data_IF_560885608495
#
_entry.id   IF_560885608495
#
_cell.length_a   1.000
_cell.length_b   1.000
_cell.length_c   1.000
_cell.angle_alpha   90.00
_cell.angle_beta   90.00
_cell.angle_gamma   90.00
#
_symmetry.space_group_name_H-M   'P 1'
#
loop_
_entity.id
_entity.type
_entity.pdbx_description
1 polymer ?
#
# COMPACT_ATOMS: atom_id res chain seq x y z
N UNK A 1 3.83 -10.16 -20.05
CA UNK A 1 3.49 -8.79 -19.47
C UNK A 1 2.77 -8.42 -18.17
N UNK A 2 3.06 -7.87 -17.60
CA UNK A 2 2.53 -8.11 -16.01
C UNK A 2 1.75 -6.66 -16.07
N UNK A 3 0.45 -6.64 -15.64
CA UNK A 3 -0.71 -5.64 -14.95
C UNK A 3 -0.90 -5.82 -13.60
N UNK A 4 -0.96 -4.41 -13.28
CA UNK A 4 -0.92 -4.01 -11.88
C UNK A 4 -2.19 -3.25 -11.46
N UNK A 5 -3.14 -3.70 -10.42
CA UNK A 5 -4.17 -3.30 -9.95
C UNK A 5 -3.69 -2.21 -9.26
N UNK A 6 -4.23 -0.85 -9.66
CA UNK A 6 -3.42 0.31 -8.38
C UNK A 6 -4.68 0.35 -7.82
N UNK A 7 -5.38 0.30 -6.81
CA UNK A 7 -6.31 0.34 -5.91
C UNK A 7 -6.60 1.89 -4.74
N UNK A 8 -7.48 2.84 -5.28
CA UNK A 8 -7.25 4.20 -3.98
C UNK A 8 -8.53 3.87 -3.35
N UNK A 9 -8.63 4.43 -2.03
CA UNK A 9 -9.55 4.15 -1.47
C UNK A 9 -10.30 5.41 -0.97
N UNK A 10 -10.87 6.02 -1.32
CA UNK A 10 -11.54 7.56 -1.06
C UNK A 10 -12.65 7.48 -0.42
N UNK A 11 -12.77 8.82 0.51
CA UNK A 11 -14.09 8.99 1.69
C UNK A 11 -14.59 10.40 1.95
N UNK A 12 -14.37 11.43 1.54
CA UNK A 12 -15.12 12.67 1.38
C UNK A 12 -13.23 13.21 1.05
N UNK A 13 -12.89 13.11 0.35
CA UNK A 13 -11.40 13.22 0.27
C UNK A 13 -10.87 14.29 -0.60
N UNK A 14 -12.43 15.15 -1.39
CA UNK A 14 -12.25 16.53 -2.82
C UNK A 14 -10.80 16.84 -2.35
N UNK A 15 -10.48 17.30 -1.46
CA UNK A 15 -9.55 18.20 -1.42
C UNK A 15 -7.89 17.52 -1.81
N UNK A 16 -7.90 16.15 -1.37
CA UNK A 16 -6.85 15.45 -1.27
C UNK A 16 -6.36 14.09 -2.52
N UNK A 17 -7.22 13.92 -3.32
CA UNK A 17 -7.85 13.19 -4.72
C UNK A 17 -7.01 13.27 -5.39
N UNK A 18 -7.35 14.77 -6.31
CA UNK A 18 -6.52 14.72 -7.49
C UNK A 18 -4.98 14.65 -7.55
N UNK A 19 -4.17 14.89 -6.89
CA UNK A 19 -2.95 14.84 -6.68
C UNK A 19 -2.38 13.50 -7.07
N UNK A 20 -3.29 12.25 -6.00
CA UNK A 20 -3.37 10.86 -6.13
C UNK A 20 -3.21 10.14 -7.65
N UNK A 21 -5.02 10.48 -8.24
CA UNK A 21 -4.96 9.99 -9.35
C UNK A 21 -4.32 10.68 -10.58
N UNK A 22 -3.77 12.00 -10.59
CA UNK A 22 -2.51 12.83 -11.48
C UNK A 22 -1.42 11.78 -11.93
N UNK A 23 -1.06 11.28 -10.01
CA UNK A 23 0.47 10.12 -10.22
C UNK A 23 -0.05 9.20 -10.77
N UNK A 24 -1.18 8.54 -10.79
CA UNK A 24 -1.20 7.25 -11.48
C UNK A 24 -1.40 7.56 -12.96
N UNK A 25 -1.94 8.51 -13.63
CA UNK A 25 -2.32 8.86 -15.10
C UNK A 25 -1.42 9.08 -15.60
N UNK A 26 0.09 10.08 -14.58
CA UNK A 26 1.27 10.05 -15.44
C UNK A 26 2.42 8.79 -15.77
N UNK A 27 1.88 7.68 -15.01
CA UNK A 27 2.93 6.54 -15.67
C UNK A 27 2.78 6.25 -16.74
N UNK A 28 4.43 5.96 -17.70
CA UNK A 28 4.76 5.81 -18.67
C UNK A 28 3.80 4.06 -18.71
N UNK A 29 4.12 3.29 -17.89
CA UNK A 29 3.79 1.80 -17.75
C UNK A 29 2.29 1.82 -18.36
N UNK A 30 2.08 1.04 -19.53
CA UNK A 30 0.78 1.34 -19.88
C UNK A 30 0.00 -0.39 -19.27
N UNK A 31 0.14 -1.05 -18.75
CA UNK A 31 -0.57 -2.05 -18.38
C UNK A 31 -1.01 -1.98 -16.84
N UNK A 32 -2.23 -0.94 -16.75
CA UNK A 32 -2.74 -0.54 -15.48
C UNK A 32 -4.30 -0.40 -15.64
N UNK A 33 -4.28 -1.28 -14.15
CA UNK A 33 -6.31 -0.68 -14.04
C UNK A 33 -6.23 -0.20 -13.07
N UNK A 34 -6.98 1.06 -12.74
CA UNK A 34 -7.40 1.81 -11.55
C UNK A 34 -8.51 2.15 -10.88
N UNK A 35 -8.62 1.17 -10.05
CA UNK A 35 -9.74 0.67 -9.03
C UNK A 35 -10.04 1.60 -8.48
N UNK A 36 -10.92 2.46 -7.99
CA UNK A 36 -11.36 3.83 -7.45
C UNK A 36 -12.90 3.15 -6.18
N UNK A 37 -12.36 3.38 -5.01
CA UNK A 37 -12.86 2.95 -4.09
C UNK A 37 -14.04 3.84 -3.28
N UNK A 38 -15.14 4.31 -3.35
CA UNK A 38 -15.48 5.72 -2.87
C UNK A 38 -16.49 4.99 -1.99
N UNK A 39 -16.41 5.65 -0.67
CA UNK A 39 -17.23 5.23 0.63
C UNK A 39 -18.68 5.90 0.61
N UNK A 40 -19.21 6.15 -0.51
CA UNK A 40 -20.38 6.58 -0.56
C UNK A 40 -20.05 8.53 0.09
N UNK A 41 -19.12 9.01 -0.66
CA UNK A 41 -18.81 10.65 -0.48
C UNK A 41 -19.88 11.50 -0.70
N UNK A 42 -19.95 12.54 -0.19
CA UNK A 42 -20.85 13.51 0.31
C UNK A 42 -20.09 15.06 -0.52
N UNK A 43 -19.33 15.01 -0.53
CA UNK A 43 -18.41 16.13 -1.32
C UNK A 43 -17.92 15.92 -2.75
N UNK A 44 -17.26 16.54 -3.00
CA UNK A 44 -17.33 16.51 -4.92
C UNK A 44 -16.19 15.78 -5.14
N UNK A 45 -15.57 14.27 -4.24
CA UNK A 45 -14.74 13.34 -4.22
C UNK A 45 -15.40 12.17 -5.39
N UNK A 46 -16.64 11.97 -5.48
CA UNK A 46 -17.01 11.05 -6.47
C UNK A 46 -17.17 11.85 -8.07
N UNK A 47 -17.35 13.39 -8.29
CA UNK A 47 -16.97 14.47 -9.65
C UNK A 47 -15.82 14.37 -9.65
N UNK A 48 -14.78 14.44 -8.91
CA UNK A 48 -13.29 14.35 -9.39
C UNK A 48 -12.83 12.87 -9.75
N UNK A 49 -13.49 11.82 -9.07
CA UNK A 49 -12.87 10.56 -9.56
C UNK A 49 -13.42 10.43 -11.25
N UNK A 50 -14.75 10.76 -11.40
CA UNK A 50 -15.43 10.71 -13.07
C UNK A 50 -15.06 11.21 -13.59
N UNK A 51 -14.38 12.96 -13.39
CA UNK A 51 -13.69 13.86 -14.94
C UNK A 51 -12.23 13.21 -14.80
N UNK A 52 -11.68 12.51 -13.68
CA UNK A 52 -10.25 11.70 -14.16
C UNK A 52 -10.76 10.41 -14.36
N UNK A 53 -11.83 9.48 -14.50
CA UNK A 53 -11.91 8.77 -15.58
C UNK A 53 -12.26 8.92 -17.25
N UNK A 54 -12.62 10.12 -17.14
CA UNK A 54 -13.55 10.66 -18.79
C UNK A 54 -12.04 10.82 -19.32
N UNK A 55 -10.75 11.57 -18.54
CA UNK A 55 -9.23 12.26 -19.07
C UNK A 55 -8.64 10.51 -19.11
N UNK A 56 -8.85 9.77 -18.57
CA UNK A 56 -8.00 8.46 -18.77
C UNK A 56 -8.20 8.07 -19.78
N UNK A 57 -9.54 7.71 -19.89
CA UNK A 57 -10.55 7.27 -21.35
C UNK A 57 -9.68 8.11 -23.07
N UNK A 58 -9.82 9.73 -22.23
CA UNK A 58 -9.14 10.39 -23.28
C UNK A 58 -7.43 9.96 -23.81
N UNK A 59 -7.02 9.47 -22.92
CA UNK A 59 -5.55 9.37 -22.72
C UNK A 59 -5.07 8.65 -23.54
N UNK A 60 -3.75 8.89 -23.89
CA UNK A 60 -3.29 7.54 -24.80
C UNK A 60 -2.68 6.28 -24.47
N UNK A 61 -2.67 6.30 -23.14
CA UNK A 61 -1.56 5.62 -21.90
C UNK A 61 -2.63 4.16 -21.80
N UNK A 62 -3.24 3.81 -22.40
CA UNK A 62 -4.26 2.26 -22.02
C UNK A 62 -4.52 2.03 -20.87
N UNK A 63 -4.60 2.84 -20.16
CA UNK A 63 -5.12 2.39 -18.80
C UNK A 63 -6.99 2.17 -18.35
N UNK A 64 -6.86 1.24 -17.68
CA UNK A 64 -8.35 0.91 -17.72
C UNK A 64 -8.94 1.24 -16.20
N UNK A 65 -9.89 2.78 -16.15
CA UNK A 65 -10.42 3.14 -14.84
C UNK A 65 -11.73 2.57 -14.41
N UNK A 66 -12.08 1.87 -13.22
CA UNK A 66 -13.26 1.71 -12.74
C UNK A 66 -13.73 2.45 -11.51
N UNK A 67 -14.81 2.33 -11.46
CA UNK A 67 -14.83 3.33 -9.99
C UNK A 67 -16.30 2.60 -9.64
N UNK A 68 -16.34 2.21 -8.28
CA UNK A 68 -17.10 1.83 -7.19
C UNK A 68 -17.49 2.98 -5.87
N UNK A 69 -19.13 3.16 -5.85
CA UNK A 69 -19.41 4.18 -4.89
C UNK A 69 -20.90 3.51 -4.30
N UNK A 70 -19.88 3.20 -2.88
CA UNK A 70 -21.13 2.40 -1.79
C UNK A 70 -20.70 2.42 -0.51
N UNK A 71 -21.70 2.83 0.63
CA UNK A 71 -20.87 2.73 1.23
C UNK A 71 -20.44 1.76 2.04
N UNK A 72 -19.32 1.86 3.16
CA UNK A 72 -18.28 1.08 3.53
C UNK A 72 -18.69 0.56 5.30
N UNK A 73 -17.91 -0.03 5.65
CA UNK A 73 -17.79 -0.38 7.36
C UNK A 73 -16.51 0.31 7.70
N UNK A 74 -15.78 1.20 6.77
CA UNK A 74 -14.41 1.99 7.04
C UNK A 74 -13.33 1.50 5.79
N UNK A 75 -12.16 2.14 5.99
CA UNK A 75 -11.27 1.99 5.26
C UNK A 75 -10.71 0.28 4.88
N UNK A 76 -10.33 -0.47 5.73
CA UNK A 76 -10.00 -1.75 5.30
C UNK A 76 -11.56 -2.84 4.85
N UNK A 77 -12.55 -2.20 4.71
CA UNK A 77 -13.92 -2.63 4.38
C UNK A 77 -13.61 -2.29 2.99
N UNK A 78 -13.46 -0.85 2.25
CA UNK A 78 -13.05 -0.43 1.28
C UNK A 78 -11.91 -1.29 0.44
N UNK A 79 -10.65 -1.29 1.32
CA UNK A 79 -9.78 -1.98 0.68
C UNK A 79 -10.09 -3.62 0.24
N UNK A 80 -11.03 -4.37 0.92
CA UNK A 80 -11.26 -6.08 0.98
C UNK A 80 -12.22 -5.12 -0.58
N UNK A 81 -12.99 -4.81 -0.61
CA UNK A 81 -13.92 -4.95 -1.90
C UNK A 81 -13.13 -4.16 -3.21
N UNK A 82 -12.19 -3.29 -2.86
CA UNK A 82 -11.15 -3.01 -4.15
C UNK A 82 -9.88 -4.25 -4.46
N UNK A 83 -9.56 -5.48 -3.50
CA UNK A 83 -8.90 -6.71 -3.31
C UNK A 83 -10.15 -7.29 -4.35
N UNK A 84 -10.93 -7.59 -4.30
CA UNK A 84 -12.26 -8.36 -4.80
C UNK A 84 -12.06 -7.81 -6.39
N UNK A 85 -12.15 -6.53 -7.04
CA UNK A 85 -12.07 -6.60 -8.11
C UNK A 85 -10.48 -6.52 -9.00
N UNK A 86 -9.58 -6.63 -7.65
CA UNK A 86 -8.63 -6.57 -8.99
C UNK A 86 -8.41 -7.71 -9.69
N UNK A 87 -7.91 -7.60 -10.90
CA UNK A 87 -7.40 -8.65 -12.19
C UNK A 87 -6.22 -8.83 -12.48
N UNK A 88 -5.25 -7.91 -12.10
CA UNK A 88 -3.67 -7.64 -12.62
C UNK A 88 -2.95 -9.06 -11.70
N UNK A 89 -1.83 -8.80 -12.21
CA UNK A 89 -0.97 -10.21 -11.30
C UNK A 89 -0.06 -9.31 -10.03
N UNK A 90 -0.08 -7.98 -10.51
CA UNK A 90 0.11 -7.19 -8.58
C UNK A 90 -0.96 -6.53 -8.38
N UNK A 91 -0.94 -6.20 -7.44
CA UNK A 91 -1.90 -5.14 -6.50
C UNK A 91 -1.50 -3.77 -5.84
N UNK A 92 -1.48 -2.97 -5.91
CA UNK A 92 -0.85 -1.82 -4.68
C UNK A 92 -2.32 -0.91 -4.49
N UNK A 93 -1.86 -0.76 -3.14
CA UNK A 93 -3.00 0.54 -2.57
C UNK A 93 -2.69 1.95 -2.65
N UNK A 94 -2.79 2.79 -3.37
CA UNK A 94 -2.83 4.24 -3.18
C UNK A 94 -3.91 4.98 -2.84
N UNK A 95 -3.66 5.07 -1.69
CA UNK A 95 -4.70 5.74 -0.66
C UNK A 95 -4.78 7.12 -1.17
N UNK A 96 -6.01 8.13 -1.26
CA UNK A 96 -5.92 9.72 -1.50
C UNK A 96 -5.43 10.52 -0.42
N UNK A 97 -4.24 10.92 -1.31
CA UNK A 97 -3.23 11.68 -1.09
C UNK A 97 -2.12 11.31 -0.99
N UNK A 98 -1.78 10.03 -0.93
CA UNK A 98 -0.63 9.21 -1.37
C UNK A 98 -0.32 9.23 -3.18
N UNK A 99 0.79 8.66 -3.47
CA UNK A 99 1.20 9.34 -5.27
C UNK A 99 2.69 8.54 -5.26
N UNK A 100 2.23 8.16 -6.55
CA UNK A 100 3.43 7.41 -7.24
C UNK A 100 4.39 8.65 -7.24
N UNK A 101 5.92 8.78 -7.11
CA UNK A 101 7.16 9.13 -7.09
C UNK A 101 7.01 10.14 -8.56
N UNK A 102 7.66 9.21 -9.48
CA UNK A 102 7.66 9.32 -11.21
C UNK A 102 6.68 8.51 -11.84
N UNK A 103 6.68 9.28 -13.15
CA UNK A 103 6.05 8.51 -14.72
C UNK A 103 6.90 7.25 -14.41
N UNK A 104 7.97 6.73 -14.43
CA UNK A 104 9.17 5.45 -14.49
C UNK A 104 8.85 4.48 -13.17
N UNK A 105 7.97 5.16 -12.43
CA UNK A 105 7.38 4.50 -11.09
C UNK A 105 7.41 2.72 -11.17
N UNK A 106 5.71 2.46 -12.04
CA UNK A 106 5.90 1.12 -12.37
C UNK A 106 6.97 0.21 -13.58
N UNK A 107 7.67 1.58 -14.17
CA UNK A 107 8.52 0.86 -14.69
C UNK A 107 10.13 -0.13 -14.52
N UNK A 108 9.82 0.32 -13.01
CA UNK A 108 11.24 0.13 -11.89
C UNK A 108 10.44 -0.91 -11.27
N UNK A 109 9.43 -1.00 -10.84
CA UNK A 109 8.65 -2.34 -10.49
C UNK A 109 8.47 -3.43 -11.73
N UNK A 110 8.46 -3.15 -12.72
CA UNK A 110 8.31 -4.29 -13.76
C UNK A 110 9.92 -4.72 -13.78
N UNK A 111 10.77 -4.08 -14.18
CA UNK A 111 11.97 -4.52 -13.95
C UNK A 111 12.81 -5.09 -12.79
N UNK A 112 12.05 -4.81 -11.65
CA UNK A 112 12.37 -5.75 -10.44
C UNK A 112 11.74 -7.36 -10.68
N UNK A 113 10.80 -7.09 -10.99
CA UNK A 113 9.64 -8.34 -11.23
C UNK A 113 10.24 -9.34 -11.88
N UNK A 114 10.84 -9.00 -13.12
CA UNK A 114 11.16 -9.68 -14.75
C UNK A 114 13.08 -10.16 -14.09
N UNK A 115 13.62 -9.85 -12.79
CA UNK A 115 15.37 -10.10 -12.73
C UNK A 115 15.54 -11.70 -12.63
N UNK A 116 15.94 -12.29 -13.22
CA UNK A 116 16.08 -13.69 -12.91
C UNK A 116 15.58 -14.61 -14.69
N UNK A 117 16.54 -15.35 -14.90
CA UNK A 117 15.91 -16.35 -16.31
C UNK A 117 15.15 -16.88 -15.58
N UNK A 118 13.94 -16.85 -16.16
CA UNK A 118 12.68 -18.13 -15.85
C UNK A 118 12.24 -18.62 -14.38
N UNK A 119 12.72 -17.32 -13.60
CA UNK A 119 12.38 -17.56 -12.23
C UNK A 119 10.49 -17.18 -11.87
N UNK A 120 10.04 -17.90 -11.27
CA UNK A 120 8.48 -17.31 -11.13
C UNK A 120 8.15 -15.78 -10.51
N UNK A 121 7.28 -14.96 -10.60
CA UNK A 121 7.20 -13.61 -10.16
C UNK A 121 7.00 -13.91 -8.64
N UNK A 122 7.60 -12.75 -8.20
CA UNK A 122 8.09 -12.79 -6.58
C UNK A 122 6.78 -12.20 -6.23
N UNK A 123 6.31 -12.87 -4.98
CA UNK A 123 5.12 -13.07 -4.11
C UNK A 123 5.21 -11.44 -3.52
N UNK A 124 5.84 -10.75 -3.24
CA UNK A 124 6.29 -9.29 -2.92
C UNK A 124 6.94 -8.47 -3.77
N UNK A 125 6.60 -7.49 -4.48
CA UNK A 125 8.01 -6.26 -4.53
C UNK A 125 7.72 -5.56 -3.71
N UNK A 126 8.64 -4.82 -2.93
CA UNK A 126 8.97 -3.39 -2.37
C UNK A 126 10.09 -2.80 -2.39
N UNK A 127 9.82 -1.24 -1.97
CA UNK A 127 10.35 -0.35 -2.26
C UNK A 127 10.27 0.63 -0.91
N UNK A 128 11.26 1.66 -0.92
CA UNK A 128 11.01 2.87 0.02
C UNK A 128 10.08 3.69 -0.44
N UNK A 129 9.74 4.52 0.64
CA UNK A 129 8.87 5.67 0.97
C UNK A 129 9.25 7.25 1.02
N UNK A 130 8.66 7.97 0.54
CA UNK A 130 9.33 9.38 1.10
C UNK A 130 7.96 10.36 1.19
N UNK A 131 8.46 10.90 2.94
CA UNK A 131 7.36 11.69 3.00
C UNK A 131 7.55 12.85 2.48
N UNK A 132 5.80 13.53 1.96
CA UNK A 132 6.01 14.91 1.48
C UNK A 132 4.81 15.80 1.92
N UNK A 133 4.65 16.63 2.40
CA UNK A 133 3.53 17.32 2.37
C UNK A 133 2.43 17.73 1.36
N UNK A 134 1.18 18.51 2.18
CA UNK A 134 -0.18 18.25 1.03
C UNK A 134 0.42 19.00 -0.13
N UNK A 135 1.26 19.84 -1.12
CA UNK A 135 2.02 20.43 -1.91
C UNK A 135 2.66 19.19 -2.71
N UNK A 136 2.87 18.19 -1.97
CA UNK A 136 3.79 17.25 -2.52
C UNK A 136 5.58 17.53 -2.75
N UNK A 137 5.80 18.36 -2.05
CA UNK A 137 6.82 18.72 -1.60
C UNK A 137 7.73 17.87 -0.55
N UNK A 138 8.83 17.95 -0.93
CA UNK A 138 9.66 16.29 -0.46
C UNK A 138 9.91 17.12 0.94
N UNK A 139 9.71 16.28 2.25
CA UNK A 139 10.22 16.48 3.90
C UNK A 139 11.15 15.48 4.18
N UNK A 140 11.70 14.20 4.08
CA UNK A 140 12.24 13.18 4.25
C UNK A 140 12.14 11.83 4.03
N UNK A 141 13.37 10.96 3.89
CA UNK A 141 12.81 9.65 3.76
C UNK A 141 12.26 9.45 5.01
N UNK A 142 10.92 7.95 4.64
CA UNK A 142 10.74 7.28 5.85
C UNK A 142 11.65 7.15 6.69
N UNK A 143 11.59 7.31 8.03
CA UNK A 143 12.30 6.42 9.39
C UNK A 143 12.58 5.28 9.41
N UNK A 144 11.83 4.12 8.81
CA UNK A 144 11.53 2.76 8.69
C UNK A 144 12.00 2.31 7.17
N UNK A 145 12.73 1.75 6.82
CA UNK A 145 13.46 1.54 5.21
C UNK A 145 13.36 -0.30 5.41
N UNK A 146 12.90 -0.62 4.50
CA UNK A 146 13.16 -2.42 4.30
C UNK A 146 14.38 -2.43 4.05
N UNK A 147 14.55 -4.28 4.67
CA UNK A 147 16.28 -4.29 4.47
C UNK A 147 16.20 -4.96 3.69
N UNK A 148 18.01 -5.74 2.96
CA UNK A 148 17.82 -5.76 1.31
C UNK A 148 16.99 -7.51 1.87
N UNK A 149 16.89 -7.94 2.71
CA UNK A 149 16.68 -9.65 3.32
C UNK A 149 14.67 -9.15 3.61
N UNK A 150 14.31 -9.19 2.89
CA UNK A 150 12.86 -8.56 3.71
C UNK A 150 12.43 -9.87 3.80
N UNK A 151 11.72 -10.16 5.30
CA UNK A 151 10.70 -11.07 5.73
C UNK A 151 9.38 -11.14 6.15
N UNK A 152 8.64 -11.75 6.47
CA UNK A 152 7.55 -11.32 7.65
C UNK A 152 8.36 -11.38 9.02
N UNK A 153 9.19 -11.84 9.36
CA UNK A 153 9.77 -11.78 10.81
C UNK A 153 10.54 -10.30 10.80
N UNK A 154 10.65 -9.64 9.76
CA UNK A 154 11.46 -8.19 9.78
C UNK A 154 10.17 -7.63 10.25
N UNK A 155 9.12 -7.40 10.20
CA UNK A 155 8.11 -6.75 10.96
C UNK A 155 8.33 -6.91 11.92
N UNK A 156 8.59 -7.36 12.81
CA UNK A 156 8.73 -7.48 15.08
C UNK A 156 9.53 -6.19 14.86
N UNK A 157 10.09 -5.94 14.02
CA UNK A 157 11.32 -4.37 14.37
C UNK A 157 9.95 -3.17 14.32
N UNK A 158 9.04 -3.26 13.10
CA UNK A 158 8.02 -2.04 12.96
C UNK A 158 7.93 -2.64 11.40
N UNK A 159 6.60 -1.55 11.14
CA UNK A 159 6.23 -1.73 9.60
C UNK A 159 7.36 -1.26 8.50
N UNK A 160 8.71 -1.86 8.19
CA UNK A 160 9.59 -1.54 7.30
C UNK A 160 9.17 -1.25 6.20
N UNK A 161 8.66 -1.34 5.56
CA UNK A 161 7.50 -1.03 4.33
C UNK A 161 6.29 -0.63 4.14
N UNK A 162 5.88 0.33 3.78
CA UNK A 162 5.06 1.19 3.77
C UNK A 162 3.19 0.05 2.87
N UNK A 163 2.20 -0.16 2.71
CA UNK A 163 1.57 -0.37 2.28
C UNK A 163 1.49 -0.33 1.05
N UNK A 164 1.89 1.69 0.98
CA UNK A 164 1.74 1.90 -0.55
C UNK A 164 3.49 1.20 -1.32
N UNK A 165 3.72 0.83 -0.57
CA UNK A 165 5.16 0.01 -1.74
C UNK A 165 5.21 -0.92 -1.43
N UNK A 166 4.44 -1.69 -1.30
CA UNK A 166 4.17 -2.93 -1.00
C UNK A 166 3.73 -3.75 -2.28
N UNK A 167 3.93 -4.20 -3.37
CA UNK A 167 2.95 -4.58 -4.83
C UNK A 167 2.96 -5.89 -3.89
N UNK A 168 1.94 -6.61 -3.79
CA UNK A 168 1.70 -8.12 -3.67
C UNK A 168 1.19 -8.62 -4.66
N UNK A 169 1.58 -9.94 -4.71
CA UNK A 169 0.94 -10.64 -6.53
C UNK A 169 -0.23 -11.22 -5.81
N UNK A 170 -1.23 -10.92 -6.45
CA UNK A 170 -2.49 -10.83 -6.58
C UNK A 170 -3.33 -12.71 -6.44
N UNK A 171 -2.69 -13.38 -6.73
CA UNK A 171 -3.48 -14.76 -6.56
C UNK A 171 -2.85 -14.91 -5.12
N UNK A 172 -1.85 -14.58 -4.29
CA UNK A 172 -2.12 -14.51 -2.81
C UNK A 172 -2.96 -13.37 -2.40
N UNK A 173 -2.41 -12.44 -2.63
CA UNK A 173 -3.60 -11.17 -2.18
C UNK A 173 -4.67 -11.30 -1.87
N UNK A 174 -5.71 -11.96 -2.69
CA UNK A 174 -6.72 -12.30 -3.22
C UNK A 174 -7.70 -13.06 -2.58
N UNK A 175 -6.97 -14.07 -1.81
CA UNK A 175 -7.11 -15.27 -1.03
C UNK A 175 -6.71 -14.51 0.85
N UNK A 176 -6.76 -13.78 0.90
CA UNK A 176 -5.82 -13.05 2.36
C UNK A 176 -6.50 -11.40 2.55
N UNK A 177 -8.02 -11.77 2.65
CA UNK A 177 -8.69 -10.44 3.10
C UNK A 177 -8.45 -9.50 4.29
N UNK A 178 -8.22 -8.14 4.12
CA UNK A 178 -8.08 -7.51 5.53
C UNK A 178 -8.92 -7.79 6.46
N UNK A 179 -8.36 -8.00 7.86
CA UNK A 179 -9.24 -8.33 9.27
C UNK A 179 -9.73 -7.29 9.45
N UNK A 180 -10.86 -6.89 9.19
CA UNK A 180 -11.67 -5.86 9.58
C UNK A 180 -11.85 -5.33 11.04
N UNK A 181 -11.53 -6.22 11.83
CA UNK A 181 -11.59 -6.43 13.31
C UNK A 181 -10.42 -5.23 14.27
N UNK A 182 -9.62 -4.83 12.93
CA UNK A 182 -8.77 -4.01 13.45
C UNK A 182 -9.09 -2.69 12.31
N UNK A 183 -9.00 -1.49 13.35
CA UNK A 183 -9.23 -0.12 12.45
C UNK A 183 -8.16 0.32 11.93
N UNK A 184 -6.98 0.49 12.31
CA UNK A 184 -5.91 1.06 12.23
C UNK A 184 -4.55 0.32 11.95
N UNK A 185 -4.78 -0.92 11.91
CA UNK A 185 -3.80 -1.81 11.56
C UNK A 185 -3.69 -2.91 11.17
N UNK A 186 -4.59 -2.96 10.22
CA UNK A 186 -5.15 -4.57 9.78
C UNK A 186 -3.86 -4.35 8.37
N UNK A 187 -3.54 -3.59 7.52
CA UNK A 187 -2.66 -3.32 6.90
C UNK A 187 -1.12 -3.96 7.19
N UNK A 188 -0.53 -3.86 8.59
CA UNK A 188 0.24 -4.50 9.30
C UNK A 188 -0.13 -5.96 9.17
N UNK A 189 -1.06 -6.60 10.08
CA UNK A 189 -1.73 -7.62 9.29
C UNK A 189 -1.32 -8.59 7.94
N UNK A 190 -2.28 -7.83 7.30
CA UNK A 190 -2.61 -8.45 6.07
C UNK A 190 -1.01 -8.26 5.39
N UNK A 191 0.09 -7.76 5.34
CA UNK A 191 0.80 -7.71 4.68
C UNK A 191 2.21 -8.52 5.56
N UNK A 192 1.76 -9.01 6.69
CA UNK A 192 2.49 -10.52 7.14
C UNK A 192 1.86 -11.47 6.53
N UNK A 193 0.28 -12.08 7.05
CA UNK A 193 -0.16 -12.50 6.25
C UNK A 193 0.20 -12.91 4.62
N UNK A 194 0.36 -11.81 3.90
CA UNK A 194 0.89 -12.21 2.26
C UNK A 194 2.30 -12.33 2.27
N UNK A 195 3.05 -12.29 2.95
CA UNK A 195 4.67 -12.88 3.10
C UNK A 195 4.86 -14.07 3.48
N UNK A 196 3.65 -14.45 4.65
CA UNK A 196 3.80 -15.65 5.27
C UNK A 196 3.63 -16.80 3.89
N UNK A 197 2.77 -16.67 3.14
CA UNK A 197 2.11 -17.42 2.42
C UNK A 197 3.02 -17.67 1.09
N UNK A 198 3.59 -16.46 0.79
CA UNK A 198 4.82 -16.37 -0.02
C UNK A 198 6.09 -17.14 0.55
N UNK A 199 6.54 -17.16 1.40
CA UNK A 199 7.34 -17.84 1.97
C UNK A 199 7.10 -19.50 1.88
N UNK A 200 5.89 -19.50 2.46
CA UNK A 200 4.75 -20.83 2.27
C UNK A 200 4.92 -21.63 0.58
N UNK A 201 5.11 -20.98 -0.39
CA UNK A 201 4.95 -21.37 -1.67
C UNK A 201 6.44 -21.28 -2.46
N UNK A 202 7.61 -20.79 -1.35
CA UNK A 202 8.60 -20.38 -1.58
C UNK A 202 9.03 -19.81 -2.65
N UNK A 203 8.45 -18.75 -2.50
CA UNK A 203 8.26 -17.21 -3.81
C UNK A 203 9.35 -16.30 -3.17
N UNK A 204 9.95 -15.64 -3.67
CA UNK A 204 10.51 -14.76 -3.28
C UNK A 204 9.87 -13.13 -2.66
N UNK A 205 10.79 -12.07 -1.86
CA UNK A 205 10.47 -11.34 -1.55
C UNK A 205 11.21 -9.90 -1.99
N UNK A 206 11.16 -9.27 -3.14
CA UNK A 206 12.37 -8.71 -3.93
C UNK A 206 11.83 -7.17 -4.02
N UNK A 207 13.44 -6.49 -3.25
CA UNK A 207 13.44 -5.50 -3.55
C UNK A 207 14.02 -4.44 -4.13
N UNK A 208 12.86 -3.33 -4.70
CA UNK A 208 12.73 -2.65 -5.91
C UNK A 208 14.23 -1.79 -6.12
N UNK A 209 14.58 -1.32 -5.22
CA UNK A 209 16.16 -0.24 -4.68
C UNK A 209 15.48 0.75 -5.16
N UNK A 210 14.37 1.28 -4.90
CA UNK A 210 13.75 2.88 -5.94
C UNK A 210 12.71 3.00 -4.61
N UNK A 211 12.29 4.52 -4.40
CA UNK A 211 11.25 5.10 -3.78
C UNK A 211 9.93 4.78 -4.44
N UNK A 212 8.94 4.67 -4.19
CA UNK A 212 8.01 4.05 -5.08
C UNK A 212 6.72 4.26 -4.68
N UNK A 213 6.39 5.30 -3.11
CA UNK A 213 5.73 5.60 -3.03
C UNK A 213 5.95 7.17 -2.39
N UNK A 214 5.22 8.24 -2.58
CA UNK A 214 5.21 9.20 -1.54
C UNK A 214 3.96 9.32 -0.77
N UNK A 215 4.37 9.25 0.72
CA UNK A 215 3.09 9.44 1.53
C UNK A 215 2.91 11.05 2.62
N UNK A 216 1.82 11.37 2.18
CA UNK A 216 1.52 12.55 3.14
C UNK A 216 1.51 12.83 4.37
N UNK A 217 1.96 13.20 5.10
CA UNK A 217 2.79 13.50 6.93
C UNK A 217 1.35 13.16 7.71
N UNK A 218 0.10 13.82 7.55
CA UNK A 218 -0.47 13.68 8.32
C UNK A 218 -2.24 12.38 8.02
N UNK A 219 -1.50 11.45 7.52
CA UNK A 219 -2.43 10.28 7.84
C UNK A 219 -2.81 9.96 8.80
N UNK A 220 -3.97 9.12 8.84
CA UNK A 220 -5.24 8.56 9.93
C UNK A 220 -4.70 8.24 11.09
N UNK A 221 -3.31 7.44 10.76
CA UNK A 221 -2.46 6.96 11.93
C UNK A 221 -2.14 7.82 13.00
N UNK A 222 -1.72 9.15 12.05
CA UNK A 222 -0.85 9.92 13.23
C UNK A 222 -2.32 10.60 14.17
N UNK A 223 -3.41 10.73 13.60
CA UNK A 223 -4.68 11.49 14.57
C UNK A 223 -4.74 10.38 15.59
N UNK A 224 -4.43 8.90 15.72
CA UNK A 224 -5.25 7.75 16.36
C UNK A 224 -3.70 7.34 17.25
N UNK A 225 -2.90 7.77 17.17
CA UNK A 225 -1.54 7.10 17.79
C UNK A 225 -1.96 5.87 18.59
N UNK A 226 -2.80 6.44 19.62
CA UNK A 226 -2.76 5.37 20.87
C UNK A 226 -3.50 3.98 20.60
N UNK A 227 -4.76 3.90 20.02
CA UNK A 227 -5.17 3.01 19.77
C UNK A 227 -4.33 2.19 18.44
N UNK A 228 -3.73 2.75 17.30
CA UNK A 228 -2.87 1.98 16.30
C UNK A 228 -1.80 1.56 17.24
N UNK A 229 -1.58 1.95 18.18
CA UNK A 229 -0.46 1.52 19.06
C UNK A 229 -0.67 -0.14 19.68
N UNK A 230 -2.07 0.26 20.10
CA UNK A 230 -2.60 -1.59 20.79
C UNK A 230 -2.91 -2.31 19.77
N UNK A 231 -3.67 -1.71 18.61
CA UNK A 231 -3.96 -2.42 17.84
C UNK A 231 -2.45 -3.40 17.04
N UNK A 232 -1.66 -2.36 16.94
CA UNK A 232 -0.25 -2.98 16.97
C UNK A 232 0.29 -3.95 17.03
N UNK A 233 0.55 -3.92 18.83
CA UNK A 233 0.70 -4.96 19.73
C UNK A 233 -0.19 -6.19 19.77
N UNK A 234 -1.67 -6.10 19.25
CA UNK A 234 -2.23 -7.47 19.67
C UNK A 234 -1.68 -8.12 17.93
N UNK A 235 -1.93 -7.17 16.86
CA UNK A 235 -1.21 -7.86 15.84
C UNK A 235 0.29 -8.76 16.09
N UNK A 236 1.12 -8.08 16.33
CA UNK A 236 2.06 -8.79 16.48
C UNK A 236 2.42 -9.71 17.76
N UNK A 237 1.50 -9.55 18.66
CA UNK A 237 0.97 -11.17 19.78
C UNK A 237 0.31 -12.49 18.60
N UNK A 238 -0.60 -11.89 18.04
CA UNK A 238 -1.08 -12.97 16.73
C UNK A 238 0.06 -13.79 16.07
N UNK A 239 0.90 -12.70 15.60
CA UNK A 239 2.43 -13.50 14.84
C UNK A 239 3.17 -13.86 15.15
N UNK A 240 4.00 -13.07 16.37
CA UNK A 240 5.29 -13.33 16.69
C UNK A 240 4.77 -14.04 18.86
N UNK A 241 3.79 -14.18 18.96
CA UNK A 241 3.64 -14.65 20.47
C UNK A 241 3.75 -13.02 21.51
N UNK A 242 3.34 -13.31 22.49
CA UNK A 242 3.32 -12.61 23.65
C UNK A 242 4.32 -12.57 24.24
N UNK A 243 4.82 -13.24 24.53
CA UNK A 243 7.04 -13.30 25.23
C UNK A 243 7.81 -12.15 24.05
N UNK A 244 7.45 -12.65 23.10
CA UNK A 244 8.62 -11.85 22.05
C UNK A 244 8.24 -10.33 22.10
N UNK A 245 6.61 -10.28 21.93
CA UNK A 245 6.51 -9.23 21.99
C UNK A 245 6.40 -8.02 22.64
N UNK A 246 6.15 -8.40 24.58
CA UNK A 246 6.40 -7.96 25.30
C UNK A 246 8.38 -7.90 25.26
N UNK A 247 8.99 -8.18 24.95
CA UNK A 247 10.33 -7.82 25.48
C UNK A 247 10.79 -6.92 23.66
N UNK A 248 10.11 -7.19 22.62
CA UNK A 248 10.51 -6.18 21.63
C UNK A 248 9.87 -4.88 22.46
N UNK A 249 8.71 -4.48 22.94
CA UNK A 249 8.10 -3.36 23.17
C UNK A 249 9.12 -2.62 24.58
N UNK A 250 9.45 -3.38 25.61
CA UNK A 250 9.87 -2.90 26.16
C UNK A 250 11.80 -2.66 26.16
N UNK A 251 12.10 -3.05 24.97
CA UNK A 251 13.04 -2.78 23.59
C UNK A 251 13.17 -1.43 22.93
N UNK A 252 11.76 -1.56 22.75
CA UNK A 252 11.60 0.27 21.61
C UNK A 252 11.67 1.26 22.89
N UNK A 253 10.82 0.91 23.99
CA UNK A 253 10.47 1.89 25.52
C UNK A 253 11.88 2.41 25.91
N UNK A 254 12.73 1.29 26.25
CA UNK A 254 14.48 1.79 26.03
C UNK A 254 15.14 2.63 25.49
N UNK A 255 15.10 2.18 24.14
CA UNK A 255 15.57 3.04 23.01
C UNK A 255 15.33 4.06 22.65
N UNK A 256 14.17 4.26 23.34
CA UNK A 256 13.44 5.94 23.19
C UNK A 256 14.09 6.80 23.93
N UNK A 257 13.81 6.14 25.14
CA UNK A 257 14.84 7.00 26.27
C UNK A 257 16.43 7.61 26.10
N UNK A 258 17.25 6.77 25.08
CA UNK A 258 18.41 6.75 24.92
C UNK A 258 18.79 7.64 23.87
N UNK A 259 17.48 7.65 22.92
CA UNK A 259 17.63 8.81 22.36
C UNK A 259 17.86 10.30 22.25
#
# INVERSE_FOLDING_TARGET
>A
MITFSVVTITYNAASVLQPTLDSVLMQDYPHVEHIIIDGASTDDTLEIAKAYQQQSDEAENEHIVRIQSEPDEGLYDAMNKGLQQATGDYIVFMNAGDRFPNPDTLDKVVLAAVVGDGEELPAVLFGDTDIIDEKGNFISHRRLSPSERLTWRSFRYGMLVCHQAFYARLDIACSLLYDTTYRYSADVDWCIRVMKEGERQQLLLRNIHAVVANYVREGQTTRHHKESLRERFDVMCKHYGLIQTVLLHAWFAVRSLIK
#
